data_IF_651296752353
#
_entry.id   IF_651296752353
#
_cell.length_a   1.000
_cell.length_b   1.000
_cell.length_c   1.000
_cell.angle_alpha   90.00
_cell.angle_beta   90.00
_cell.angle_gamma   90.00
#
_symmetry.space_group_name_H-M   'P 1'
#
loop_
_entity.id
_entity.type
_entity.pdbx_description
1 polymer ?
#
# COMPACT_ATOMS: atom_id res chain seq x y z
N UNK A 1 -4.40 1.96 13.06
CA UNK A 1 -3.53 2.24 12.58
C UNK A 1 -2.55 1.91 13.95
N UNK A 2 -2.61 1.94 15.00
CA UNK A 2 -1.38 1.66 15.62
C UNK A 2 -1.01 0.01 15.29
N UNK A 3 -1.81 -1.17 15.23
CA UNK A 3 -1.29 -1.69 15.27
C UNK A 3 -0.52 -2.00 13.41
N UNK A 4 -0.89 -1.50 12.61
CA UNK A 4 -0.07 -0.80 11.40
C UNK A 4 1.11 -0.33 11.87
N UNK A 5 1.49 0.91 12.57
CA UNK A 5 2.61 1.09 13.04
C UNK A 5 3.77 0.44 13.82
N UNK A 6 3.50 -0.97 14.47
CA UNK A 6 3.91 -1.85 15.33
C UNK A 6 4.06 -3.09 14.80
N UNK A 7 3.45 -3.04 13.59
CA UNK A 7 3.95 -4.10 12.63
C UNK A 7 2.88 -5.34 12.87
N UNK A 8 1.84 -5.37 13.80
CA UNK A 8 1.51 -6.13 14.34
C UNK A 8 -0.10 -7.06 13.49
N UNK A 9 0.54 -8.13 12.10
CA UNK A 9 -0.02 -8.50 11.44
C UNK A 9 -1.47 -9.19 11.75
N UNK A 10 -1.25 -10.11 13.10
CA UNK A 10 -2.20 -10.94 13.52
C UNK A 10 -3.65 -9.81 13.45
N UNK A 11 -3.17 -8.88 14.20
CA UNK A 11 -3.97 -7.85 14.91
C UNK A 11 -5.20 -7.07 13.66
N UNK A 12 -4.00 -6.84 12.98
CA UNK A 12 -4.85 -6.10 11.18
C UNK A 12 -5.65 -6.99 11.03
N UNK A 13 -4.99 -8.42 10.84
CA UNK A 13 -6.45 -9.33 10.23
C UNK A 13 -7.58 -9.77 11.07
N UNK A 14 -7.41 -10.18 12.37
CA UNK A 14 -8.32 -9.60 13.01
C UNK A 14 -9.52 -8.33 13.36
N UNK A 15 -8.91 -7.37 12.99
CA UNK A 15 -9.48 -6.55 13.20
C UNK A 15 -10.40 -6.66 11.62
N UNK A 16 -9.97 -6.84 10.61
CA UNK A 16 -10.42 -6.80 9.22
C UNK A 16 -11.45 -7.68 9.33
N UNK A 17 -11.45 -9.12 9.63
CA UNK A 17 -12.74 -9.79 9.63
C UNK A 17 -13.89 -9.82 10.84
N UNK A 18 -13.70 -8.95 11.54
CA UNK A 18 -14.37 -7.80 12.33
C UNK A 18 -15.09 -6.69 11.27
N UNK A 19 -14.90 -6.40 10.07
CA UNK A 19 -15.08 -5.50 9.47
C UNK A 19 -14.70 -4.00 10.27
N UNK A 20 -13.26 -3.70 10.39
CA UNK A 20 -12.72 -2.49 10.76
C UNK A 20 -12.43 -1.92 9.44
N UNK A 21 -12.73 -0.69 9.51
CA UNK A 21 -12.65 0.36 8.10
C UNK A 21 -11.12 0.73 8.59
N UNK A 22 -10.02 0.17 6.95
CA UNK A 22 -8.67 0.16 6.97
C UNK A 22 -8.17 1.18 6.52
N UNK A 23 -9.06 1.94 5.64
CA UNK A 23 -9.03 3.41 5.17
C UNK A 23 -9.49 4.51 5.63
N UNK A 24 -9.59 4.44 6.99
CA UNK A 24 -10.11 5.98 7.93
C UNK A 24 -8.74 6.64 7.99
N UNK A 25 -8.85 7.87 7.15
CA UNK A 25 -7.97 8.69 7.16
C UNK A 25 -8.35 9.60 8.69
N UNK A 26 -6.92 10.19 9.18
CA UNK A 26 -6.80 11.03 9.84
C UNK A 26 -6.86 12.31 9.61
N UNK A 27 -6.86 13.49 10.33
CA UNK A 27 -7.48 14.93 10.07
C UNK A 27 -6.19 15.41 9.13
N UNK A 28 -5.32 15.16 9.27
CA UNK A 28 -3.80 15.04 8.25
C UNK A 28 -3.72 13.90 7.26
N UNK A 29 -4.59 13.50 6.88
CA UNK A 29 -4.84 13.01 5.32
C UNK A 29 -3.93 11.31 5.41
N UNK A 30 -3.62 11.04 6.73
CA UNK A 30 -2.21 9.72 6.71
C UNK A 30 -3.58 8.22 6.95
N UNK A 31 -3.16 7.37 6.50
CA UNK A 31 -4.09 6.19 6.75
C UNK A 31 -3.11 5.15 7.57
N UNK A 32 -3.93 3.99 7.90
CA UNK A 32 -3.14 2.81 8.45
C UNK A 32 -2.01 1.98 7.87
N UNK A 33 -1.85 1.78 6.46
CA UNK A 33 -1.16 1.62 5.56
C UNK A 33 0.13 3.11 5.43
N UNK A 34 -0.03 4.52 5.74
CA UNK A 34 0.67 5.73 5.48
C UNK A 34 1.77 5.23 6.52
N UNK A 35 1.36 4.89 8.05
CA UNK A 35 2.02 4.44 9.04
C UNK A 35 3.04 3.57 8.80
N UNK A 36 2.03 2.39 8.73
CA UNK A 36 3.12 0.92 8.09
C UNK A 36 3.76 1.35 7.23
N UNK A 37 4.49 2.07 6.46
CA UNK A 37 5.00 2.39 5.51
C UNK A 37 6.12 3.64 5.89
N UNK A 38 5.53 4.04 6.92
CA UNK A 38 6.49 5.50 7.40
C UNK A 38 7.78 4.34 8.88
N UNK A 39 7.25 3.25 9.15
CA UNK A 39 7.71 2.53 9.97
C UNK A 39 8.28 1.45 9.44
N UNK A 40 8.82 1.48 8.12
CA UNK A 40 8.93 0.41 7.42
C UNK A 40 8.38 -1.13 7.68
N UNK A 41 6.86 -1.58 8.30
CA UNK A 41 6.28 -2.64 8.37
C UNK A 41 5.90 -3.30 7.17
N UNK A 42 6.92 -4.01 6.63
CA UNK A 42 6.49 -4.85 5.04
C UNK A 42 5.68 -5.60 5.60
N UNK A 43 5.12 -6.56 6.37
CA UNK A 43 4.00 -7.41 6.30
C UNK A 43 2.93 -6.83 6.70
N UNK A 44 2.71 -5.91 7.65
CA UNK A 44 1.65 -4.89 7.54
C UNK A 44 1.33 -4.17 6.38
N UNK A 45 2.12 -3.67 5.52
CA UNK A 45 1.72 -3.00 4.24
C UNK A 45 1.20 -4.16 3.17
N UNK A 46 1.89 -5.60 3.48
CA UNK A 46 1.21 -6.47 2.43
C UNK A 46 -0.36 -6.68 3.29
N UNK A 47 -0.94 -6.84 4.50
CA UNK A 47 -1.80 -7.35 5.10
C UNK A 47 -2.76 -5.84 4.92
N UNK A 48 -2.27 -4.80 5.08
CA UNK A 48 -3.18 -3.39 4.94
C UNK A 48 -3.77 -3.27 2.64
N UNK A 49 -2.43 -3.17 2.64
CA UNK A 49 -2.14 -3.66 0.81
C UNK A 49 -2.76 -4.32 -0.26
N UNK A 50 -3.95 -4.86 0.06
CA UNK A 50 -4.50 -5.75 -0.56
C UNK A 50 -5.55 -5.23 -1.70
N UNK A 51 -5.81 -3.71 -1.65
CA UNK A 51 -7.25 -3.14 -2.17
C UNK A 51 -6.34 -1.66 -2.17
N UNK A 52 -5.00 -1.27 -2.36
CA UNK A 52 -4.65 0.03 -2.65
C UNK A 52 -5.31 0.42 -3.40
N UNK A 53 -5.69 0.07 -4.88
CA UNK A 53 -6.56 1.09 -5.91
C UNK A 53 -8.02 1.17 -5.51
N UNK A 54 -8.45 0.82 -4.31
CA UNK A 54 -9.58 1.97 -4.02
C UNK A 54 -9.86 2.51 -2.98
N UNK A 55 -8.93 2.81 -2.27
CA UNK A 55 -9.04 3.75 -1.29
C UNK A 55 -8.17 5.22 -1.70
N UNK A 56 -7.94 5.72 -2.84
CA UNK A 56 -7.53 7.19 -2.94
C UNK A 56 -6.50 7.49 -2.56
N UNK A 57 -5.32 6.41 -1.54
CA UNK A 57 -4.21 6.90 -0.89
C UNK A 57 -3.66 7.10 -1.67
N UNK A 58 -3.27 8.66 -1.98
CA UNK A 58 -2.36 9.00 -2.96
C UNK A 58 -0.74 8.52 -2.87
N UNK A 59 0.04 9.37 -2.71
CA UNK A 59 1.42 9.45 -2.92
C UNK A 59 2.62 9.10 -1.74
N UNK A 60 1.13 9.56 -0.30
CA UNK A 60 1.39 9.71 0.84
C UNK A 60 2.47 8.44 1.55
N UNK A 61 1.48 7.47 1.24
CA UNK A 61 2.42 6.02 2.09
C UNK A 61 4.41 6.14 1.11
N UNK A 62 4.20 5.98 0.22
CA UNK A 62 5.29 5.97 -0.57
C UNK A 62 5.96 6.77 -0.53
N UNK A 63 5.69 8.49 -0.14
CA UNK A 63 6.57 9.60 0.17
C UNK A 63 7.12 9.37 1.91
N UNK A 64 6.44 8.91 2.60
CA UNK A 64 6.85 8.43 4.10
C UNK A 64 7.81 7.58 3.88
N UNK A 65 7.47 6.07 3.02
CA UNK A 65 8.46 4.89 3.22
C UNK A 65 9.62 5.38 2.25
N UNK A 66 9.73 6.81 1.08
CA UNK A 66 10.98 7.28 1.28
C UNK A 66 11.73 8.17 1.71
N UNK A 67 10.90 9.16 2.51
CA UNK A 67 11.36 9.72 3.90
C UNK A 67 12.32 9.11 4.63
N UNK A 68 11.54 7.99 5.22
CA UNK A 68 12.69 7.19 6.22
C UNK A 68 13.20 6.18 5.71
N UNK A 69 13.43 5.65 3.85
CA UNK A 69 14.63 4.82 3.53
C UNK A 69 13.73 3.52 3.35
N UNK A 70 12.79 2.68 3.83
CA UNK A 70 12.32 1.58 3.62
C UNK A 70 12.19 1.05 2.29
N UNK A 71 13.66 0.86 1.18
CA UNK A 71 13.22 0.56 -0.06
C UNK A 71 12.44 -0.55 -0.29
N UNK A 72 11.73 -1.51 0.85
CA UNK A 72 11.44 -2.51 0.53
C UNK A 72 10.24 -2.01 0.82
N UNK A 73 9.68 -1.72 1.35
CA UNK A 73 8.29 -1.29 1.33
C UNK A 73 7.90 -0.63 -0.11
N UNK A 74 8.85 0.59 -0.29
CA UNK A 74 8.60 1.34 -1.46
C UNK A 74 8.17 -0.11 -2.38
N UNK A 75 9.44 -0.73 -2.82
CA UNK A 75 9.57 -2.19 -4.21
C UNK A 75 7.49 -2.57 -3.33
N UNK A 76 7.60 -3.20 -2.39
CA UNK A 76 6.00 -3.11 -2.05
C UNK A 76 4.72 -2.67 -2.59
N UNK A 77 4.90 -1.44 -2.29
CA UNK A 77 3.80 -0.25 -2.51
C UNK A 77 3.78 0.28 -4.38
N UNK A 78 4.70 0.07 -4.77
CA UNK A 78 5.06 0.47 -6.14
C UNK A 78 4.56 -0.88 -7.25
N UNK A 79 4.60 -2.34 -6.62
CA UNK A 79 4.00 -3.22 -7.21
C UNK A 79 2.64 -3.42 -7.13
N UNK A 80 2.10 -3.07 -5.90
CA UNK A 80 0.65 -3.41 -5.58
C UNK A 80 -0.19 -1.39 -6.68
N UNK A 81 0.42 -0.37 -6.66
CA UNK A 81 -0.08 0.55 -8.07
C UNK A 81 0.27 0.27 -8.96
N UNK A 82 1.30 -0.82 -9.52
CA UNK A 82 1.33 -1.30 -11.02
C UNK A 82 0.65 -2.06 -11.66
N UNK A 83 0.09 -2.75 -10.93
CA UNK A 83 -1.38 -3.85 -11.10
C UNK A 83 -2.53 -2.65 -11.48
N UNK A 84 -2.51 -1.41 -11.14
CA UNK A 84 -3.43 -0.76 -11.86
C UNK A 84 -3.74 0.16 -12.86
N UNK A 85 -2.51 0.40 -13.34
CA UNK A 85 -1.95 0.49 -15.09
C UNK A 85 -2.14 -0.22 -15.95
N UNK A 86 -2.06 -1.74 -14.96
CA UNK A 86 -1.53 -2.98 -16.42
C UNK A 86 -3.87 -3.28 -16.67
N UNK A 87 -4.47 -2.99 -16.23
CA UNK A 87 -6.36 -3.16 -16.45
C UNK A 87 -6.76 -2.14 -17.12
N UNK A 88 -6.16 -0.95 -17.47
CA UNK A 88 -6.67 0.21 -17.53
C UNK A 88 -6.02 1.00 -19.27
N UNK A 89 -5.29 -0.39 -19.63
CA UNK A 89 -4.24 -0.49 -20.61
C UNK A 89 -4.79 -1.35 -21.67
N UNK A 90 -5.80 -2.58 -21.63
CA UNK A 90 -6.26 -3.27 -22.66
C UNK A 90 -7.20 -2.43 -23.71
N UNK A 91 -6.70 -1.09 -23.96
CA UNK A 91 -6.60 -0.65 -25.02
C UNK A 91 -5.99 -0.05 -26.06
N UNK A 92 -4.82 0.11 -25.80
CA UNK A 92 -3.38 0.13 -26.63
C UNK A 92 -1.87 -0.20 -25.66
N UNK A 93 -1.53 -0.96 -25.60
CA UNK A 93 -0.20 -1.54 -25.97
C UNK A 93 -0.09 -2.79 -25.82
N UNK A 94 -0.55 -3.60 -26.78
CA UNK A 94 -0.12 -5.19 -27.12
C UNK A 94 1.43 -4.83 -27.16
N UNK A 95 2.16 -5.94 -26.38
CA UNK A 95 3.46 -6.20 -26.87
C UNK A 95 4.52 -5.53 -27.54
N UNK A 96 5.01 -5.28 -26.57
CA UNK A 96 7.06 -4.84 -27.21
C UNK A 96 7.58 -5.73 -26.48
N UNK A 97 7.44 -6.96 -26.42
CA UNK A 97 8.83 -8.07 -26.53
C UNK A 97 10.22 -7.21 -26.79
N UNK A 98 11.08 -7.22 -25.33
CA UNK A 98 12.50 -6.91 -25.42
C UNK A 98 12.89 -7.88 -26.32
N UNK A 99 13.53 -7.58 -27.93
CA UNK A 99 13.89 -8.22 -29.08
C UNK A 99 15.25 -7.27 -29.82
N UNK A 100 16.23 -6.77 -29.55
CA UNK A 100 17.23 -7.21 -29.83
C UNK A 100 18.35 -6.04 -28.51
#
# INVERSE_FOLDING_TARGET
>A
MLAATNGHVEIIQLLWENGAEVDEMTWNGHTALTFAAEEGQEEAVRALGADVSKHGIGSAPLAAAAQRGHADVIKLLLKNNVKINAQDADGCMKQCTVSL
#
